data_IF_060372520054
#
_entry.id   IF_060372520054
#
_cell.length_a   1.000
_cell.length_b   1.000
_cell.length_c   1.000
_cell.angle_alpha   90.00
_cell.angle_beta   90.00
_cell.angle_gamma   90.00
#
_symmetry.space_group_name_H-M   'P 1'
#
loop_
_entity.id
_entity.type
_entity.pdbx_description
1 polymer ?
#
# COMPACT_ATOMS: atom_id res chain seq x y z
N UNK A 1 52.66 -30.21 -13.35
CA UNK A 1 51.42 -29.05 -13.51
C UNK A 1 51.60 -28.36 -11.87
N UNK A 2 52.21 -27.21 -11.71
CA UNK A 2 52.38 -27.08 -10.76
C UNK A 2 50.98 -26.48 -9.76
N UNK A 3 51.19 -27.16 -8.60
CA UNK A 3 50.29 -27.04 -7.21
C UNK A 3 49.79 -25.38 -7.13
N UNK A 4 50.37 -24.35 -7.78
CA UNK A 4 50.49 -23.00 -7.15
C UNK A 4 49.36 -22.64 -8.30
N UNK A 5 48.60 -23.29 -9.42
CA UNK A 5 47.89 -22.72 -10.30
C UNK A 5 46.52 -23.11 -9.33
N UNK A 6 46.32 -24.44 -8.51
CA UNK A 6 44.77 -24.89 -7.90
C UNK A 6 44.92 -24.16 -6.93
N UNK A 7 46.03 -23.69 -6.08
CA UNK A 7 45.43 -22.38 -4.72
C UNK A 7 45.33 -21.04 -5.42
N UNK A 8 45.50 -21.28 -6.38
CA UNK A 8 45.38 -19.31 -7.27
C UNK A 8 43.64 -19.57 -7.46
N UNK A 9 43.29 -20.28 -8.00
CA UNK A 9 42.17 -21.10 -8.98
C UNK A 9 41.38 -21.19 -7.38
N UNK A 10 41.41 -21.61 -6.51
CA UNK A 10 40.50 -22.18 -5.47
C UNK A 10 40.09 -20.66 -4.44
N UNK A 11 41.53 -19.93 -4.08
CA UNK A 11 41.07 -18.16 -3.81
C UNK A 11 40.31 -17.40 -4.61
N UNK A 12 40.65 -17.67 -5.71
CA UNK A 12 40.01 -16.63 -6.79
C UNK A 12 38.59 -17.43 -6.97
N UNK A 13 38.14 -18.54 -6.90
CA UNK A 13 36.94 -19.32 -6.90
C UNK A 13 36.15 -18.72 -5.88
N UNK A 14 36.55 -18.67 -4.84
CA UNK A 14 35.91 -18.07 -3.36
C UNK A 14 35.67 -16.30 -3.53
N UNK A 15 36.61 -15.84 -3.91
CA UNK A 15 36.38 -14.43 -3.99
C UNK A 15 35.15 -13.79 -5.35
N UNK A 16 35.50 -14.68 -5.91
CA UNK A 16 34.04 -14.84 -7.19
C UNK A 16 32.54 -15.59 -6.65
N UNK A 17 32.55 -16.03 -6.12
CA UNK A 17 31.32 -16.77 -5.20
C UNK A 17 31.11 -15.41 -4.08
N UNK A 18 31.96 -14.68 -3.31
CA UNK A 18 31.85 -13.86 -2.96
C UNK A 18 30.94 -12.51 -3.23
N UNK A 19 32.04 -12.08 -4.13
CA UNK A 19 31.10 -10.93 -5.12
C UNK A 19 29.90 -11.25 -5.48
N UNK A 20 29.77 -12.76 -6.35
CA UNK A 20 28.18 -13.04 -7.11
C UNK A 20 27.02 -12.48 -5.74
N UNK A 21 27.21 -12.60 -4.53
CA UNK A 21 26.74 -13.05 -3.27
C UNK A 21 26.33 -11.11 -3.20
N UNK A 22 27.01 -10.47 -3.85
CA UNK A 22 26.70 -9.12 -3.38
C UNK A 22 26.30 -8.39 -4.39
N UNK A 23 26.20 -9.20 -5.97
CA UNK A 23 25.26 -8.99 -7.08
C UNK A 23 23.78 -9.05 -7.27
N UNK A 24 23.25 -9.70 -6.11
CA UNK A 24 21.89 -9.98 -5.69
C UNK A 24 21.16 -8.87 -4.98
N UNK A 25 22.10 -8.17 -4.14
CA UNK A 25 21.27 -7.39 -3.05
C UNK A 25 20.97 -5.97 -3.77
N UNK A 26 21.18 -5.85 -4.98
CA UNK A 26 21.16 -4.55 -6.54
C UNK A 26 19.54 -4.97 -7.46
N UNK A 27 18.63 -5.72 -6.41
CA UNK A 27 17.38 -5.66 -6.88
C UNK A 27 16.59 -4.86 -6.11
N UNK A 28 16.48 -3.36 -7.05
CA UNK A 28 16.00 -2.53 -6.80
C UNK A 28 14.34 -2.55 -7.06
N UNK A 29 13.86 -3.17 -6.25
CA UNK A 29 12.18 -3.03 -6.01
C UNK A 29 11.76 -1.89 -6.69
N UNK A 30 10.64 -2.31 -7.93
CA UNK A 30 10.24 -0.78 -7.99
C UNK A 30 9.32 -0.37 -7.26
N UNK A 31 9.91 0.71 -7.15
CA UNK A 31 9.00 1.53 -6.03
C UNK A 31 7.16 1.87 -6.35
N UNK A 32 6.70 0.69 -6.29
CA UNK A 32 5.34 0.44 -6.29
C UNK A 32 4.43 0.47 -5.11
N UNK A 33 5.46 1.30 -4.12
CA UNK A 33 4.30 1.62 -2.83
C UNK A 33 3.26 2.75 -3.09
N UNK A 34 2.20 1.80 -2.66
CA UNK A 34 0.96 2.75 -2.09
C UNK A 34 0.64 2.76 -1.02
N UNK A 35 0.46 4.01 -0.02
CA UNK A 35 0.15 3.82 1.23
C UNK A 35 -1.80 4.95 1.28
N UNK A 36 -2.62 4.25 2.30
CA UNK A 36 -3.60 5.32 2.37
C UNK A 36 -3.80 5.94 3.72
N UNK A 37 -3.67 7.10 4.01
CA UNK A 37 -3.74 7.61 5.35
C UNK A 37 -5.52 8.55 5.50
N UNK A 38 -5.60 8.56 6.58
CA UNK A 38 -6.85 9.68 6.87
C UNK A 38 -6.03 10.50 8.00
N UNK A 39 -6.85 11.54 8.15
CA UNK A 39 -6.78 12.95 8.84
C UNK A 39 -7.05 12.38 10.21
N UNK A 40 -7.89 11.31 10.40
CA UNK A 40 -8.78 11.03 11.37
C UNK A 40 -8.91 9.48 11.43
N UNK A 41 -8.57 8.53 12.48
CA UNK A 41 -9.04 7.38 12.49
C UNK A 41 -11.02 7.49 12.65
N UNK A 42 -11.83 8.08 13.50
CA UNK A 42 -13.41 8.20 13.33
C UNK A 42 -13.89 9.36 12.88
N UNK A 43 -15.08 9.38 12.22
CA UNK A 43 -15.54 11.08 11.62
C UNK A 43 -17.62 10.84 12.22
N UNK A 44 -17.82 11.62 12.63
CA UNK A 44 -18.76 12.11 13.13
C UNK A 44 -19.93 12.38 11.67
N UNK A 45 -21.03 12.55 11.61
CA UNK A 45 -22.18 12.54 10.55
C UNK A 45 -23.35 12.69 11.18
N UNK A 46 -24.02 13.64 11.20
CA UNK A 46 -25.62 13.62 11.20
C UNK A 46 -26.43 12.90 10.49
N UNK A 47 -27.57 12.44 10.95
CA UNK A 47 -28.36 11.43 9.82
C UNK A 47 -29.29 12.18 8.80
N UNK A 48 -29.25 12.16 7.65
CA UNK A 48 -29.23 13.28 6.79
C UNK A 48 -28.69 13.96 6.33
N UNK A 49 -27.38 13.99 6.42
CA UNK A 49 -26.17 14.91 5.88
C UNK A 49 -24.98 14.39 5.68
N UNK A 50 -24.31 15.01 4.72
CA UNK A 50 -22.84 14.97 3.83
C UNK A 50 -21.74 15.08 4.85
N UNK A 51 -20.90 14.11 5.09
CA UNK A 51 -19.67 14.43 5.12
C UNK A 51 -18.46 14.19 4.43
N UNK A 52 -17.12 15.14 3.75
CA UNK A 52 -16.37 14.85 2.74
C UNK A 52 -15.55 14.23 3.84
N UNK A 53 -14.77 12.94 3.12
CA UNK A 53 -13.71 12.70 3.46
C UNK A 53 -12.99 12.11 3.09
N UNK A 54 -11.63 13.16 3.13
CA UNK A 54 -10.51 12.86 1.81
C UNK A 54 -9.41 11.83 2.59
N UNK A 55 -9.58 10.92 2.04
CA UNK A 55 -7.88 9.78 2.31
C UNK A 55 -6.81 11.10 1.54
N UNK A 56 -5.73 10.64 2.22
CA UNK A 56 -3.86 10.96 1.52
C UNK A 56 -3.82 9.86 1.28
N UNK A 57 -3.12 10.15 0.23
CA UNK A 57 -2.92 8.73 -1.15
C UNK A 57 -1.05 9.60 -1.43
N UNK A 58 -0.65 8.92 -0.42
CA UNK A 58 1.58 8.76 -0.86
C UNK A 58 1.47 6.88 -1.73
N UNK A 59 2.44 7.84 -3.25
CA UNK A 59 2.48 6.90 -4.16
C UNK A 59 3.98 7.39 -4.71
N UNK A 60 4.64 6.09 -5.04
CA UNK A 60 5.85 6.12 -5.77
C UNK A 60 5.79 6.87 -7.31
N UNK A 61 6.61 7.60 -7.23
CA UNK A 61 6.82 7.90 -8.88
C UNK A 61 6.42 7.28 -10.04
N UNK A 62 6.52 6.15 -10.13
CA UNK A 62 6.31 4.95 -11.07
C UNK A 62 4.77 4.82 -11.10
N UNK A 63 4.02 5.01 -10.01
CA UNK A 63 2.55 4.59 -10.00
C UNK A 63 2.00 5.58 -10.77
N UNK A 64 1.19 5.40 -11.56
CA UNK A 64 0.28 6.37 -12.32
C UNK A 64 -1.23 6.75 -11.62
N UNK A 65 -2.10 6.69 -12.12
CA UNK A 65 -3.33 7.63 -11.51
C UNK A 65 -3.90 6.79 -10.43
N UNK A 66 -4.14 6.89 -9.18
CA UNK A 66 -4.64 5.85 -8.25
C UNK A 66 -5.96 6.34 -8.19
N UNK A 67 -6.93 5.30 -8.55
CA UNK A 67 -8.27 5.13 -8.14
C UNK A 67 -9.07 4.38 -6.56
N UNK A 68 -9.93 5.16 -6.13
CA UNK A 68 -10.43 4.30 -4.94
C UNK A 68 -11.69 3.81 -5.01
N UNK A 69 -11.82 2.73 -4.15
CA UNK A 69 -13.22 2.17 -4.72
C UNK A 69 -13.25 2.23 -3.01
N UNK A 70 -14.65 2.35 -2.42
CA UNK A 70 -15.11 3.01 -0.83
C UNK A 70 -16.59 1.70 -1.24
N UNK A 71 -16.68 1.14 0.03
CA UNK A 71 -17.28 0.75 0.42
C UNK A 71 -17.86 0.81 1.97
N UNK A 72 -19.15 0.46 2.65
CA UNK A 72 -19.57 0.60 3.66
C UNK A 72 -19.85 -0.74 4.36
N UNK A 73 -19.29 -1.10 5.67
CA UNK A 73 -19.70 -2.24 5.84
C UNK A 73 -21.16 -2.80 6.33
N UNK A 74 -21.78 -1.07 6.56
CA UNK A 74 -23.00 -1.42 7.11
C UNK A 74 -24.33 0.34 6.15
N UNK A 75 -24.59 0.37 4.95
CA UNK A 75 -25.00 0.91 4.51
C UNK A 75 -26.28 1.69 4.87
N UNK A 76 -26.94 0.59 5.61
CA UNK A 76 -28.02 1.53 6.53
C UNK A 76 -27.66 2.41 8.06
N UNK A 77 -26.69 2.13 7.62
CA UNK A 77 -25.89 3.62 8.84
C UNK A 77 -25.09 4.81 8.01
N UNK A 78 -23.98 3.91 7.56
CA UNK A 78 -24.08 5.41 6.60
C UNK A 78 -23.51 4.30 4.94
N UNK A 79 -23.73 5.80 3.78
CA UNK A 79 -23.87 5.16 2.89
C UNK A 79 -22.04 6.10 2.61
N UNK A 80 -21.40 5.69 1.67
CA UNK A 80 -20.62 6.53 0.53
C UNK A 80 -20.76 6.84 -0.99
N UNK A 81 -21.18 7.70 -0.99
CA UNK A 81 -21.29 8.44 -2.57
C UNK A 81 -20.33 9.35 -3.05
N UNK A 82 -19.66 9.71 -4.31
CA UNK A 82 -19.06 10.49 -5.04
C UNK A 82 -17.83 11.52 -4.17
N UNK A 83 -17.53 10.69 -3.11
CA UNK A 83 -16.47 11.74 -2.56
C UNK A 83 -17.16 11.46 -0.89
N UNK A 84 -18.25 11.36 -1.00
CA UNK A 84 -18.80 12.13 0.62
C UNK A 84 -19.77 10.64 1.69
N UNK A 85 -19.46 10.66 2.76
CA UNK A 85 -20.42 9.96 3.68
C UNK A 85 -21.17 10.37 3.42
N UNK A 86 -22.73 9.60 3.63
CA UNK A 86 -24.04 10.03 3.99
C UNK A 86 -24.48 9.50 5.50
N UNK A 87 -24.96 9.98 5.85
CA UNK A 87 -25.23 9.59 7.69
C UNK A 87 -26.85 9.25 7.21
N UNK A 88 -27.12 7.79 6.99
CA UNK A 88 -28.58 7.26 6.83
C UNK A 88 -29.65 6.92 8.23
N UNK A 89 -28.75 6.46 9.26
CA UNK A 89 -29.65 6.35 10.56
C UNK A 89 -28.22 6.41 11.99
N UNK A 90 -28.32 6.20 12.69
CA UNK A 90 -27.99 6.86 14.12
C UNK A 90 -27.36 5.07 14.46
N UNK A 91 -25.86 5.08 14.55
CA UNK A 91 -25.14 3.68 14.74
C UNK A 91 -23.73 4.62 14.44
N UNK A 92 -22.87 3.24 14.78
CA UNK A 92 -21.81 3.13 14.25
C UNK A 92 -21.18 2.22 12.88
N UNK A 93 -20.28 2.25 12.23
CA UNK A 93 -20.00 2.08 11.03
C UNK A 93 -18.78 2.03 10.65
N UNK A 94 -18.30 1.08 9.49
CA UNK A 94 -16.85 1.49 9.28
C UNK A 94 -17.07 1.64 7.36
N UNK A 95 -16.26 2.84 7.43
CA UNK A 95 -15.69 3.05 5.74
C UNK A 95 -14.82 2.15 5.70
N UNK A 96 -14.49 1.56 4.70
CA UNK A 96 -13.57 0.74 3.55
C UNK A 96 -12.91 1.05 2.41
N UNK A 97 -11.43 1.82 2.52
CA UNK A 97 -11.66 2.35 1.11
C UNK A 97 -9.81 1.80 0.63
N UNK A 98 -10.27 1.17 -0.33
CA UNK A 98 -9.29 0.49 -1.15
C UNK A 98 -8.57 0.96 -2.41
N UNK A 99 -7.78 0.62 -2.84
CA UNK A 99 -7.54 0.80 -4.09
C UNK A 99 -7.89 0.08 -5.48
N UNK A 100 -8.36 0.38 -6.51
CA UNK A 100 -8.81 -0.04 -7.54
C UNK A 100 -7.75 -0.73 -8.34
N UNK A 101 -7.84 -2.24 -8.57
CA UNK A 101 -7.24 -2.95 -8.79
C UNK A 101 -6.37 -3.37 -7.93
N UNK A 102 -6.27 -2.90 -6.88
CA UNK A 102 -5.10 -3.23 -5.63
C UNK A 102 -5.69 -3.73 -4.04
N UNK A 103 -6.55 -4.34 -4.23
CA UNK A 103 -7.81 -4.11 -3.00
C UNK A 103 -6.79 -5.17 -1.38
N UNK A 104 -5.60 -5.37 -1.82
CA UNK A 104 -4.72 -5.74 -0.47
C UNK A 104 -4.37 -3.92 0.25
N UNK A 105 -4.29 -2.86 -1.00
CA UNK A 105 -3.99 -1.37 -0.42
C UNK A 105 -5.12 -0.87 0.15
N UNK A 106 -6.00 -1.35 1.06
CA UNK A 106 -7.01 -0.87 1.91
C UNK A 106 -6.44 0.00 3.03
N UNK A 107 -7.66 0.56 3.26
CA UNK A 107 -8.25 1.18 5.06
C UNK A 107 -9.01 1.38 5.36
N UNK A 108 -9.56 1.51 6.85
CA UNK A 108 -10.51 1.49 7.06
C UNK A 108 -10.54 2.58 7.99
N UNK A 109 -12.39 3.67 8.11
CA UNK A 109 -12.23 4.22 9.13
C UNK A 109 -13.56 4.58 9.79
N UNK A 110 -13.96 4.62 10.81
CA UNK A 110 -14.99 4.92 11.70
C UNK A 110 -16.04 5.86 11.22
#
# INVERSE_FOLDING_TARGET
>A
MSLMVKKFFKNFLALVVLALVMVVLAGCKKDESIELSFAQSSYQVTVGEELEIKPTVKKGKDVGEVKLVYSSENPNIATYVNGKVTGVAVGETKIKVAVEGRPEVYKEVK
#
